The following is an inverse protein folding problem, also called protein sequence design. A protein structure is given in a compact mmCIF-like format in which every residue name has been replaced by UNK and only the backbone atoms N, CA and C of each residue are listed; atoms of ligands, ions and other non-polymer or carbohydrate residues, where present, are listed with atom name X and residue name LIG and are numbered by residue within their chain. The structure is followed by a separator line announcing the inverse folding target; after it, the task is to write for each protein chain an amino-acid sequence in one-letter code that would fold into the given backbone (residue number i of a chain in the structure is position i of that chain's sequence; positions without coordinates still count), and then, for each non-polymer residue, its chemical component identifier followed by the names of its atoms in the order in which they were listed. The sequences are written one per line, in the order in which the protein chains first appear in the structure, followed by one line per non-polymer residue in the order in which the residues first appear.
data_IF_855362419577
#
_entry.id   IF_855362419577
#
_cell.length_a   1.000
_cell.length_b   1.000
_cell.length_c   1.000
_cell.angle_alpha   90.00
_cell.angle_beta   90.00
_cell.angle_gamma   90.00
#
_symmetry.space_group_name_H-M   'P 1'
#
loop_
_entity.id
_entity.type
_entity.pdbx_description
1 polymer ?
#
# COMPACT_ATOMS: atom_id res chain seq x y z
N UNK A 1 -21.48 -24.98 -9.44
CA UNK A 1 -22.00 -23.77 -10.24
C UNK A 1 -20.35 -23.42 -10.38
N UNK A 2 -19.41 -23.79 -9.87
CA UNK A 2 -18.13 -23.55 -10.46
C UNK A 2 -17.92 -23.48 -11.49
N UNK A 3 -18.02 -24.66 -12.46
CA UNK A 3 -17.41 -25.08 -13.72
C UNK A 3 -18.31 -23.75 -14.76
N UNK A 4 -19.64 -23.56 -14.80
CA UNK A 4 -20.17 -22.68 -15.35
C UNK A 4 -19.91 -21.75 -15.68
N UNK A 5 -19.34 -20.74 -14.24
CA UNK A 5 -19.01 -19.73 -14.10
C UNK A 5 -18.11 -19.41 -14.76
N UNK A 6 -16.66 -20.28 -14.59
CA UNK A 6 -15.67 -20.29 -15.50
C UNK A 6 -15.69 -20.65 -16.72
N UNK A 7 -16.60 -21.01 -17.63
CA UNK A 7 -17.07 -21.06 -18.56
C UNK A 7 -17.64 -19.62 -19.65
N UNK A 8 -18.67 -19.12 -18.29
CA UNK A 8 -19.28 -17.68 -18.58
C UNK A 8 -18.32 -16.24 -18.61
N UNK A 9 -17.13 -16.78 -17.87
CA UNK A 9 -16.13 -15.44 -17.77
C UNK A 9 -15.16 -15.52 -18.88
N UNK A 10 -14.96 -16.39 -19.66
CA UNK A 10 -14.18 -17.08 -20.41
C UNK A 10 -14.34 -16.59 -21.39
N UNK A 11 -15.84 -16.81 -21.72
CA UNK A 11 -16.74 -16.05 -22.90
C UNK A 11 -17.13 -14.67 -22.82
N UNK A 12 -17.35 -13.95 -21.77
CA UNK A 12 -16.89 -12.85 -21.20
C UNK A 12 -15.50 -12.05 -21.54
N UNK A 13 -14.55 -12.59 -21.39
CA UNK A 13 -13.19 -12.00 -21.77
C UNK A 13 -12.74 -12.18 -23.00
N UNK A 14 -13.58 -13.22 -23.50
CA UNK A 14 -13.45 -13.25 -25.77
C UNK A 14 -14.33 -12.65 -26.21
N UNK A 15 -15.08 -11.98 -25.93
CA UNK A 15 -16.38 -10.95 -26.07
C UNK A 15 -16.03 -10.05 -26.03
N UNK A 16 -14.82 -9.70 -25.32
CA UNK A 16 -15.04 -8.00 -24.84
C UNK A 16 -14.15 -7.28 -25.95
N UNK A 17 -15.38 -5.81 -26.31
CA UNK A 17 -14.69 -5.48 -27.07
C UNK A 17 -13.03 -4.15 -27.44
N UNK A 18 -13.24 -4.01 -26.08
CA UNK A 18 -12.26 -3.19 -25.67
C UNK A 18 -10.70 -4.57 -24.98
N UNK A 19 -11.08 -5.49 -25.59
CA UNK A 19 -9.16 -6.35 -25.13
C UNK A 19 -9.54 -6.85 -26.57
N UNK A 20 -9.60 -6.46 -27.78
CA UNK A 20 -9.65 -8.01 -29.06
C UNK A 20 -8.11 -8.19 -29.03
N UNK A 21 -7.23 -7.89 -28.40
CA UNK A 21 -5.97 -9.07 -29.02
C UNK A 21 -5.37 -10.48 -28.18
N UNK A 22 -6.21 -10.28 -26.72
CA UNK A 22 -6.46 -11.82 -26.12
C UNK A 22 -7.38 -12.68 -27.02
N UNK A 23 -8.66 -12.38 -27.74
CA UNK A 23 -8.97 -13.17 -28.89
C UNK A 23 -8.50 -13.30 -30.34
N UNK A 24 -7.14 -12.72 -30.88
CA UNK A 24 -6.74 -12.32 -32.04
C UNK A 24 -5.51 -13.89 -31.51
N UNK A 25 -4.43 -13.60 -29.96
CA UNK A 25 -4.06 -14.02 -29.75
C UNK A 25 -4.58 -15.91 -29.39
N UNK A 26 -5.69 -15.85 -29.21
CA UNK A 26 -6.01 -17.19 -29.18
C UNK A 26 -6.24 -17.80 -30.07
N UNK A 27 -6.66 -16.93 -31.12
CA UNK A 27 -7.29 -17.55 -32.65
C UNK A 27 -5.96 -17.79 -33.35
N UNK A 28 -4.86 -17.50 -33.18
CA UNK A 28 -3.26 -17.61 -33.82
C UNK A 28 -2.73 -18.70 -33.18
N UNK A 29 -2.78 -18.87 -32.43
CA UNK A 29 -2.48 -20.36 -31.20
C UNK A 29 -1.31 -19.55 -30.62
N UNK A 30 -1.18 -18.57 -30.42
CA UNK A 30 -0.44 -18.01 -29.39
C UNK A 30 -0.77 -18.37 -27.65
N UNK A 31 -1.94 -18.30 -27.39
CA UNK A 31 -2.55 -18.80 -26.75
C UNK A 31 -3.45 -20.37 -26.36
N UNK A 32 -2.47 -21.48 -26.13
CA UNK A 32 -3.55 -22.58 -25.89
C UNK A 32 -4.60 -22.30 -25.53
N UNK A 33 -5.65 -23.75 -25.69
CA UNK A 33 -6.91 -24.12 -25.14
C UNK A 33 -6.58 -24.32 -23.19
N UNK A 34 -5.87 -25.49 -23.05
CA UNK A 34 -4.59 -25.27 -21.78
C UNK A 34 -5.09 -24.33 -21.27
N UNK A 35 -3.62 -23.48 -22.02
CA UNK A 35 -3.53 -22.32 -20.69
C UNK A 35 -5.13 -21.33 -20.93
N UNK A 36 -5.73 -21.29 -21.44
CA UNK A 36 -6.41 -20.01 -21.34
C UNK A 36 -7.54 -20.83 -20.47
N UNK A 37 -7.79 -21.70 -20.12
CA UNK A 37 -8.64 -22.96 -19.22
C UNK A 37 -8.46 -22.44 -17.97
N UNK A 38 -6.64 -22.61 -17.36
CA UNK A 38 -6.24 -21.63 -16.30
C UNK A 38 -6.46 -20.52 -15.85
N UNK A 39 -5.90 -19.95 -17.13
CA UNK A 39 -5.30 -18.43 -16.84
C UNK A 39 -6.68 -17.48 -15.67
N UNK A 40 -5.75 -16.86 -14.96
CA UNK A 40 -6.78 -15.87 -13.75
C UNK A 40 -7.22 -14.80 -14.39
N UNK A 41 -8.22 -14.54 -13.72
CA UNK A 41 -9.08 -13.00 -14.45
C UNK A 41 -7.93 -11.90 -14.37
N UNK A 42 -7.39 -11.83 -14.05
CA UNK A 42 -6.03 -11.03 -13.95
C UNK A 42 -5.24 -10.76 -15.32
N UNK A 43 -4.88 -11.97 -15.38
CA UNK A 43 -3.87 -12.53 -16.86
C UNK A 43 -4.87 -12.41 -18.21
N UNK A 44 -6.11 -12.03 -18.14
CA UNK A 44 -7.19 -11.83 -19.38
C UNK A 44 -7.14 -11.09 -19.12
N UNK A 45 -6.93 -9.71 -18.39
CA UNK A 45 -7.75 -8.07 -18.45
C UNK A 45 -7.07 -7.30 -19.46
N UNK A 46 -7.32 -6.53 -20.16
CA UNK A 46 -6.75 -5.58 -21.25
C UNK A 46 -5.43 -4.95 -20.51
N UNK A 47 -4.86 -4.88 -21.17
CA UNK A 47 -3.16 -3.98 -21.19
C UNK A 47 -3.42 -2.85 -20.07
N UNK A 48 -4.08 -2.02 -20.48
CA UNK A 48 -4.15 -0.99 -19.58
C UNK A 48 -4.79 -1.29 -18.01
N UNK A 49 -5.89 -2.18 -17.83
CA UNK A 49 -6.56 -2.39 -16.63
C UNK A 49 -5.15 -3.33 -15.93
N UNK A 50 -4.13 -4.15 -16.43
CA UNK A 50 -3.13 -4.92 -15.69
C UNK A 50 -2.29 -4.34 -15.47
N UNK A 51 -1.91 -2.68 -16.03
CA UNK A 51 -0.77 -2.23 -16.17
C UNK A 51 -1.15 -1.14 -14.75
N UNK A 52 -2.69 -0.42 -14.62
CA UNK A 52 -2.67 -0.10 -13.74
C UNK A 52 -3.06 -0.57 -12.17
N UNK A 53 -3.78 -1.60 -12.33
CA UNK A 53 -3.31 -2.74 -11.17
C UNK A 53 -1.90 -2.80 -10.50
N UNK A 54 -1.02 -3.19 -11.83
CA UNK A 54 0.17 -3.27 -11.43
C UNK A 54 0.81 -1.87 -10.41
N UNK A 55 0.54 -0.74 -11.24
CA UNK A 55 0.74 0.59 -10.45
C UNK A 55 0.36 0.65 -9.13
N UNK A 56 -1.18 0.25 -8.93
CA UNK A 56 -1.56 0.60 -7.45
C UNK A 56 -0.87 -0.61 -6.54
N UNK A 57 -1.05 -2.01 -7.09
CA UNK A 57 -0.37 -2.66 -6.30
C UNK A 57 1.17 -2.36 -5.59
N UNK A 58 2.26 -1.59 -6.70
CA UNK A 58 3.21 -0.46 -5.90
C UNK A 58 3.32 0.00 -5.39
N UNK A 59 2.21 0.88 -5.33
CA UNK A 59 1.85 2.06 -4.84
C UNK A 59 1.45 1.14 -3.34
N UNK A 60 0.91 0.28 -3.29
CA UNK A 60 0.24 0.20 -1.70
C UNK A 60 1.37 -0.47 -0.92
N UNK A 61 2.18 -1.43 -1.93
CA UNK A 61 3.27 -1.95 -1.58
C UNK A 61 4.39 -0.63 -0.80
N UNK A 62 5.04 0.13 -1.24
CA UNK A 62 5.57 1.24 -1.21
C UNK A 62 5.10 1.95 0.24
N UNK A 63 3.29 2.47 0.36
CA UNK A 63 2.67 3.27 1.62
C UNK A 63 3.20 2.08 2.67
N UNK A 64 2.91 0.78 2.15
CA UNK A 64 2.82 0.06 3.55
C UNK A 64 4.43 -0.20 4.16
N UNK A 65 5.20 0.14 3.34
CA UNK A 65 6.40 0.32 3.98
C UNK A 65 7.08 1.61 4.32
N UNK A 66 6.48 2.55 4.47
CA UNK A 66 6.36 3.85 4.83
C UNK A 66 5.98 3.71 6.28
N UNK A 67 7.24 3.65 7.47
CA UNK A 67 6.83 3.42 9.02
C UNK A 67 6.16 5.00 9.26
N UNK A 68 4.99 5.22 9.28
CA UNK A 68 4.37 6.37 10.25
C UNK A 68 5.08 6.61 11.22
N UNK A 69 5.97 7.72 11.84
CA UNK A 69 6.67 8.26 12.83
C UNK A 69 5.27 8.52 13.77
N UNK A 70 5.26 7.51 14.80
CA UNK A 70 3.77 7.60 15.84
C UNK A 70 4.13 8.97 16.83
N UNK A 71 3.26 9.80 16.64
CA UNK A 71 3.20 11.13 17.41
C UNK A 71 3.09 12.56 16.80
N UNK A 72 3.17 13.71 17.81
CA UNK A 72 2.88 14.92 16.72
C UNK A 72 4.37 15.30 16.50
N UNK A 73 4.75 16.00 15.26
CA UNK A 73 5.81 16.33 14.64
C UNK A 73 5.72 17.87 15.10
N UNK A 74 6.97 18.23 15.83
CA UNK A 74 6.90 19.60 16.00
C UNK A 74 8.42 20.13 15.85
N UNK A 75 8.54 21.36 15.85
CA UNK A 75 9.87 22.37 15.25
C UNK A 75 10.28 23.40 16.67
N UNK A 76 9.53 23.28 17.86
CA UNK A 76 9.17 23.64 18.69
C UNK A 76 10.58 23.13 19.66
N UNK A 77 10.82 22.22 19.72
CA UNK A 77 11.29 21.29 20.18
C UNK A 77 12.95 21.63 19.74
N UNK A 78 14.13 21.81 20.75
CA UNK A 78 15.73 21.71 19.97
C UNK A 78 16.32 20.52 20.52
N UNK A 79 16.76 19.48 19.86
CA UNK A 79 17.55 18.50 20.38
C UNK A 79 18.71 18.76 20.93
N UNK A 80 18.93 18.06 21.97
CA UNK A 80 20.17 18.62 22.62
C UNK A 80 21.44 17.95 22.49
N UNK A 81 21.45 16.26 21.17
CA UNK A 81 22.45 15.73 20.64
C UNK A 81 23.00 16.29 19.40
N UNK A 82 22.06 16.40 18.60
CA UNK A 82 22.44 16.54 17.18
C UNK A 82 22.04 18.04 16.94
N UNK A 83 21.30 19.39 18.18
CA UNK A 83 20.88 20.68 17.52
C UNK A 83 19.81 20.92 16.17
N UNK A 84 19.36 19.90 15.80
CA UNK A 84 17.92 19.96 15.14
C UNK A 84 16.69 19.74 15.60
N UNK A 85 15.75 20.67 14.92
CA UNK A 85 14.29 20.90 15.79
C UNK A 85 13.02 19.60 15.02
N UNK A 86 13.58 18.94 14.17
CA UNK A 86 12.61 17.90 14.08
C UNK A 86 12.46 16.32 15.29
N UNK A 87 11.52 17.05 16.10
CA UNK A 87 11.01 16.60 17.09
C UNK A 87 9.70 15.80 16.77
N UNK A 88 9.29 14.82 17.31
CA UNK A 88 8.02 13.98 17.67
C UNK A 88 7.44 14.56 19.27
N UNK A 89 6.69 14.69 19.79
CA UNK A 89 6.07 14.93 20.83
C UNK A 89 5.06 14.00 21.40
N UNK A 90 4.45 13.23 22.31
CA UNK A 90 3.79 13.18 22.87
C UNK A 90 2.77 13.12 23.99
N UNK A 91 1.87 13.30 24.88
CA UNK A 91 1.59 14.01 26.35
C UNK A 91 0.69 12.78 26.89
N UNK A 92 1.47 12.35 27.98
CA UNK A 92 0.66 11.06 28.84
C UNK A 92 0.79 11.97 29.89
N UNK A 93 -0.31 11.65 30.81
CA UNK A 93 -0.23 11.55 32.21
C UNK A 93 0.22 10.72 32.92
N UNK A 94 1.50 10.18 33.74
CA UNK A 94 2.27 9.51 33.84
C UNK A 94 2.21 9.28 35.64
N UNK A 95 1.47 10.34 36.30
CA UNK A 95 1.30 10.70 37.73
C UNK A 95 0.11 11.01 37.87
N UNK A 96 -0.18 11.49 39.32
CA UNK A 96 -1.66 11.20 39.93
C UNK A 96 -2.22 12.27 39.00
N UNK A 97 -3.20 12.30 39.37
CA UNK A 97 -4.48 13.53 39.18
C UNK A 97 -4.01 14.92 39.46
N UNK A 98 -3.25 15.40 40.38
CA UNK A 98 -3.10 15.96 40.82
C UNK A 98 -1.52 16.88 40.32
N UNK A 99 -1.17 16.33 39.53
CA UNK A 99 -0.04 16.59 38.71
C UNK A 99 0.02 16.77 37.19
N UNK A 100 0.70 17.78 36.50
CA UNK A 100 0.50 17.83 35.16
C UNK A 100 1.02 16.89 34.65
N UNK A 101 0.42 17.05 32.98
CA UNK A 101 0.67 15.87 31.79
C UNK A 101 1.91 16.08 31.52
N UNK A 102 3.08 14.65 31.56
CA UNK A 102 4.28 14.25 31.03
C UNK A 102 4.36 14.45 29.41
N UNK A 103 5.19 15.60 28.98
CA UNK A 103 5.71 15.40 27.70
C UNK A 103 6.68 14.42 27.36
N UNK A 104 6.73 13.37 26.08
CA UNK A 104 7.32 13.11 26.07
C UNK A 104 8.32 13.13 24.83
N UNK A 105 9.36 13.21 24.56
CA UNK A 105 9.99 13.51 23.13
C UNK A 105 10.74 13.15 22.79
N UNK A 106 11.05 12.66 21.42
CA UNK A 106 11.80 11.60 20.26
C UNK A 106 12.19 12.36 19.17
N UNK A 107 13.52 13.02 19.35
CA UNK A 107 14.25 13.37 17.66
C UNK A 107 14.17 12.37 16.98
N UNK A 108 13.83 12.66 15.65
CA UNK A 108 13.88 11.97 14.50
C UNK A 108 14.93 11.51 13.75
N UNK A 109 15.92 12.19 13.93
CA UNK A 109 17.22 12.75 13.42
C UNK A 109 18.10 11.86 14.04
N UNK A 110 18.41 11.59 15.63
CA UNK A 110 19.46 11.46 15.99
C UNK A 110 18.53 9.90 17.17
N UNK A 111 17.32 9.90 17.16
CA UNK A 111 16.59 8.71 17.98
C UNK A 111 16.90 9.18 19.27
N UNK A 112 17.14 10.31 19.93
CA UNK A 112 17.40 11.10 21.29
C UNK A 112 16.10 11.02 21.78
N UNK A 113 15.21 10.46 23.18
CA UNK A 113 14.73 10.40 23.61
C UNK A 113 14.43 11.00 24.88
N UNK A 114 13.43 12.15 25.85
CA UNK A 114 13.79 12.99 26.56
C UNK A 114 12.53 13.00 26.91
N UNK A 115 12.65 13.33 28.71
CA UNK A 115 10.77 14.07 28.99
C UNK A 115 11.39 15.48 29.72
N UNK A 116 10.18 16.23 29.52
CA UNK A 116 10.02 17.25 30.24
C UNK A 116 8.64 17.70 31.30
N UNK A 117 8.54 17.70 32.45
CA UNK A 117 7.49 18.09 33.22
C UNK A 117 7.34 19.13 33.76
#
# INVERSE_FOLDING_TARGET
MRYKNRVRSRIANLKDPKNPTLRTNFRIGAITATRLAVMTAEEMANDEVKSLRERFKKEAINDAQLATAQGTKTDMLKCGKCKKRNCTYNQLQTRSSDEPMTTFVLCNECGNRWKFC
#
